data_IF_329969275951
#
_entry.id   IF_329969275951
#
_cell.length_a   1.000
_cell.length_b   1.000
_cell.length_c   1.000
_cell.angle_alpha   90.00
_cell.angle_beta   90.00
_cell.angle_gamma   90.00
#
_symmetry.space_group_name_H-M   'P 1'
#
loop_
_entity.id
_entity.type
_entity.pdbx_description
1 polymer ?
#
# COMPACT_ATOMS: atom_id res chain seq x y z
N UNK A 1 26.31 18.10 12.23
CA UNK A 1 27.33 16.90 12.61
C UNK A 1 27.26 16.28 14.14
N UNK A 2 26.49 15.40 14.49
CA UNK A 2 26.54 14.97 15.80
C UNK A 2 26.44 13.22 15.55
N UNK A 3 27.71 13.14 16.27
CA UNK A 3 28.45 11.42 15.89
C UNK A 3 27.72 10.69 17.29
N UNK A 4 26.78 9.79 17.09
CA UNK A 4 25.99 9.33 18.01
C UNK A 4 27.52 7.73 18.52
N UNK A 5 27.84 7.68 19.35
CA UNK A 5 29.06 6.57 19.96
C UNK A 5 27.90 5.66 20.09
N UNK A 6 27.91 4.26 19.64
CA UNK A 6 27.55 2.52 20.18
C UNK A 6 28.42 2.67 21.50
N UNK A 7 27.45 2.13 22.81
CA UNK A 7 28.13 1.31 23.87
C UNK A 7 28.38 -0.51 23.14
N UNK A 8 29.46 -0.80 23.68
CA UNK A 8 29.91 -1.76 23.65
C UNK A 8 29.18 -3.02 24.26
N UNK A 9 29.13 -4.35 24.08
CA UNK A 9 29.02 -5.70 24.75
C UNK A 9 29.56 -6.22 25.93
N UNK A 10 29.31 -6.12 27.25
CA UNK A 10 30.27 -7.17 27.88
C UNK A 10 29.78 -8.16 28.49
N UNK A 11 30.87 -9.51 28.35
CA UNK A 11 30.45 -11.03 28.45
C UNK A 11 30.42 -11.60 29.63
N UNK A 12 29.40 -12.50 30.16
CA UNK A 12 29.94 -13.36 30.53
C UNK A 12 28.67 -14.66 30.92
N UNK A 13 28.93 -15.92 30.84
CA UNK A 13 28.61 -17.25 30.67
C UNK A 13 27.80 -17.02 32.23
N UNK A 14 27.13 -18.62 32.40
CA UNK A 14 26.58 -18.82 33.58
C UNK A 14 25.23 -19.98 33.34
N UNK A 15 25.53 -21.13 32.94
CA UNK A 15 24.79 -22.09 32.76
C UNK A 15 24.15 -22.34 34.42
N UNK A 16 22.68 -22.67 34.50
CA UNK A 16 22.01 -23.54 35.68
C UNK A 16 20.52 -23.31 35.10
N UNK A 17 20.07 -25.40 35.06
CA UNK A 17 19.00 -25.50 34.89
C UNK A 17 18.55 -25.73 36.55
N UNK A 18 17.04 -25.32 36.91
CA UNK A 18 16.37 -25.62 37.69
C UNK A 18 14.73 -25.41 37.32
N UNK A 19 14.38 -26.98 37.56
CA UNK A 19 12.87 -27.28 37.18
C UNK A 19 12.04 -26.91 38.42
N UNK A 20 11.08 -26.30 38.58
CA UNK A 20 10.29 -26.04 39.97
C UNK A 20 8.75 -25.52 39.66
N UNK A 21 7.92 -26.49 39.66
CA UNK A 21 6.48 -26.98 39.71
C UNK A 21 5.29 -26.07 40.46
N UNK A 22 4.46 -25.39 39.70
CA UNK A 22 3.17 -24.88 40.20
C UNK A 22 2.74 -23.48 40.53
N UNK A 23 1.86 -23.25 39.78
CA UNK A 23 1.19 -22.33 40.16
C UNK A 23 -0.34 -21.96 38.92
N UNK A 24 -0.90 -22.40 39.50
CA UNK A 24 -2.83 -22.39 38.36
C UNK A 24 -3.37 -20.78 38.43
N UNK A 25 -3.39 -20.45 37.59
CA UNK A 25 -4.53 -19.24 37.75
C UNK A 25 -4.00 -18.16 36.81
N UNK A 26 -4.48 -17.88 35.74
CA UNK A 26 -5.16 -16.81 34.78
C UNK A 26 -4.75 -17.35 33.46
N UNK A 27 -5.64 -17.55 32.91
CA UNK A 27 -5.79 -17.78 31.02
C UNK A 27 -4.81 -17.07 30.22
N UNK A 28 -3.87 -16.59 29.92
CA UNK A 28 -2.90 -16.08 29.30
C UNK A 28 -2.88 -17.14 28.21
N UNK A 29 -3.34 -17.10 27.33
CA UNK A 29 -2.72 -17.93 26.15
C UNK A 29 -1.83 -17.57 25.59
N UNK A 30 -0.76 -18.36 26.07
CA UNK A 30 0.38 -17.88 25.69
C UNK A 30 0.77 -17.91 23.50
N UNK A 31 0.45 -17.32 23.21
CA UNK A 31 0.68 -17.15 21.98
C UNK A 31 2.36 -17.05 21.71
N UNK A 32 3.08 -18.13 21.76
CA UNK A 32 4.30 -18.54 21.85
C UNK A 32 4.63 -17.99 19.73
N UNK A 33 6.08 -17.50 20.23
CA UNK A 33 6.10 -16.40 19.33
C UNK A 33 6.40 -17.76 17.96
N UNK A 34 4.83 -17.88 17.26
CA UNK A 34 5.12 -18.52 16.15
C UNK A 34 5.55 -17.52 15.04
N UNK A 35 7.30 -17.61 14.56
CA UNK A 35 7.64 -16.90 13.07
C UNK A 35 6.37 -18.45 12.60
N UNK A 36 5.54 -18.20 11.83
CA UNK A 36 4.99 -19.12 10.95
C UNK A 36 5.26 -18.86 9.89
N UNK A 37 6.89 -19.18 9.39
CA UNK A 37 6.83 -19.43 7.87
C UNK A 37 6.18 -20.74 7.71
N UNK A 38 5.05 -21.35 8.34
CA UNK A 38 3.85 -22.10 7.71
C UNK A 38 4.23 -21.89 5.75
N UNK A 39 4.69 -22.13 5.02
CA UNK A 39 3.97 -22.58 3.41
C UNK A 39 2.73 -23.39 3.85
N UNK A 40 1.23 -22.59 3.70
CA UNK A 40 0.19 -23.18 4.04
C UNK A 40 0.42 -24.38 2.66
N UNK A 41 -0.01 -25.47 2.90
CA UNK A 41 -0.30 -26.13 1.26
C UNK A 41 -1.29 -25.65 0.68
N UNK A 42 -0.82 -25.39 -1.04
CA UNK A 42 -1.15 -24.70 -2.03
C UNK A 42 -0.67 -23.56 -1.89
N UNK A 43 0.15 -22.95 -1.54
CA UNK A 43 0.81 -21.30 -1.63
C UNK A 43 1.23 -21.93 -3.16
N UNK A 44 1.46 -20.85 -4.39
CA UNK A 44 1.72 -20.79 -5.37
C UNK A 44 3.38 -20.03 -5.73
N UNK A 45 3.99 -19.19 -4.70
CA UNK A 45 4.96 -18.69 -4.72
C UNK A 45 5.86 -19.33 -3.77
N UNK A 46 7.12 -18.90 -3.55
CA UNK A 46 7.99 -18.97 -2.66
C UNK A 46 8.10 -17.38 -1.44
N UNK A 47 7.87 -17.17 -1.16
CA UNK A 47 7.86 -16.05 -0.17
C UNK A 47 8.91 -16.27 0.85
N UNK A 48 9.73 -14.75 0.80
CA UNK A 48 10.51 -14.53 1.73
C UNK A 48 10.54 -14.46 3.32
N UNK A 49 9.91 -15.25 3.84
CA UNK A 49 8.96 -14.46 4.93
C UNK A 49 10.19 -14.49 5.96
N UNK A 50 11.07 -15.21 6.19
CA UNK A 50 12.32 -14.60 7.07
C UNK A 50 13.06 -13.89 7.14
N UNK A 51 13.31 -13.38 5.48
CA UNK A 51 14.15 -12.65 5.29
C UNK A 51 13.52 -11.19 5.30
N UNK A 52 11.81 -11.12 5.26
CA UNK A 52 12.14 -9.79 5.60
C UNK A 52 11.61 -9.42 7.18
N UNK A 53 11.69 -10.71 7.79
CA UNK A 53 11.51 -10.67 9.54
C UNK A 53 12.46 -10.36 9.52
N UNK A 54 14.06 -11.25 9.30
CA UNK A 54 15.12 -10.67 10.13
C UNK A 54 15.77 -8.90 9.78
N UNK A 55 15.00 -8.45 8.31
CA UNK A 55 14.83 -6.64 8.31
C UNK A 55 14.57 -5.73 8.80
N UNK A 56 13.19 -6.42 9.54
CA UNK A 56 12.19 -5.75 9.96
C UNK A 56 12.58 -5.44 11.44
N UNK A 57 12.72 -6.76 11.98
CA UNK A 57 12.79 -7.26 13.49
C UNK A 57 13.27 -6.14 14.43
N UNK A 58 14.37 -5.54 14.14
CA UNK A 58 15.18 -4.90 14.79
C UNK A 58 14.79 -3.06 14.82
N UNK A 59 13.56 -2.92 14.07
CA UNK A 59 12.95 -1.46 14.23
C UNK A 59 11.54 -2.29 14.65
N UNK A 60 10.95 -2.86 14.35
CA UNK A 60 9.82 -3.52 14.69
C UNK A 60 9.86 -4.99 16.05
N UNK A 61 10.10 -4.93 16.84
CA UNK A 61 10.40 -6.03 17.41
C UNK A 61 8.94 -7.10 17.99
N UNK A 62 8.89 -8.15 17.86
CA UNK A 62 8.09 -9.33 17.80
C UNK A 62 7.37 -9.23 16.38
N UNK A 63 7.66 -8.43 14.99
CA UNK A 63 7.05 -8.94 13.88
C UNK A 63 7.19 -10.68 13.13
N UNK A 64 5.97 -10.48 12.68
CA UNK A 64 5.81 -11.82 11.96
C UNK A 64 5.32 -11.66 10.57
N UNK A 65 5.41 -12.56 9.79
CA UNK A 65 4.82 -12.76 8.54
C UNK A 65 4.44 -13.81 8.57
N UNK A 66 2.86 -14.01 7.72
CA UNK A 66 1.97 -14.89 7.52
C UNK A 66 1.85 -14.64 6.00
N UNK A 67 1.50 -16.65 5.42
CA UNK A 67 1.16 -15.58 4.24
C UNK A 67 0.26 -17.28 4.23
N UNK A 68 -1.03 -16.66 3.37
CA UNK A 68 -2.28 -17.65 3.25
C UNK A 68 -2.41 -17.89 1.56
N UNK A 69 -3.11 -18.96 0.97
CA UNK A 69 -3.19 -19.16 -0.60
C UNK A 69 -4.55 -18.49 -0.53
N UNK A 70 -5.56 -18.27 0.28
CA UNK A 70 -6.85 -17.33 0.19
C UNK A 70 -7.25 -16.98 1.46
N UNK A 71 -7.92 -15.89 1.58
CA UNK A 71 -8.64 -15.33 2.24
C UNK A 71 -9.80 -14.19 1.73
N UNK A 72 -11.01 -14.14 2.52
CA UNK A 72 -11.57 -12.90 2.13
C UNK A 72 -11.26 -11.51 2.09
N UNK A 73 -10.22 -10.96 3.15
CA UNK A 73 -9.89 -10.00 3.22
C UNK A 73 -8.38 -9.87 4.05
N UNK A 74 -7.38 -9.55 3.78
CA UNK A 74 -6.28 -9.51 4.59
C UNK A 74 -6.42 -8.44 5.37
N UNK A 75 -7.22 -7.21 5.51
CA UNK A 75 -7.30 -5.77 6.46
C UNK A 75 -8.61 -6.52 7.06
N UNK A 76 -9.56 -7.40 6.77
CA UNK A 76 -10.59 -7.64 7.69
C UNK A 76 -10.18 -8.85 8.57
N UNK A 77 -9.43 -9.61 8.05
CA UNK A 77 -8.39 -11.06 8.85
C UNK A 77 -7.75 -10.08 10.26
N UNK A 78 -6.83 -8.87 9.84
CA UNK A 78 -6.10 -7.51 10.69
C UNK A 78 -6.79 -7.84 12.09
N UNK A 79 -8.18 -6.86 11.14
CA UNK A 79 -9.02 -5.90 12.26
C UNK A 79 -10.05 -7.49 13.03
N UNK A 80 -10.04 -8.46 12.42
CA UNK A 80 -10.54 -9.69 13.52
C UNK A 80 -9.91 -10.02 14.57
N UNK A 81 -8.44 -9.98 14.19
CA UNK A 81 -7.39 -10.21 15.26
C UNK A 81 -7.28 -9.51 16.09
N UNK A 82 -7.12 -8.46 16.26
CA UNK A 82 -7.23 -7.04 16.54
C UNK A 82 -8.06 -7.17 17.88
N UNK A 83 -9.50 -7.13 17.40
CA UNK A 83 -10.47 -7.41 18.29
C UNK A 83 -10.39 -8.53 18.81
N UNK A 84 -9.83 -9.38 18.70
CA UNK A 84 -10.11 -11.30 19.44
C UNK A 84 -8.96 -11.23 20.10
N UNK A 85 -7.96 -10.13 20.24
CA UNK A 85 -6.98 -9.79 21.42
C UNK A 85 -5.20 -9.75 20.87
N UNK A 86 -4.76 -10.22 19.68
CA UNK A 86 -3.91 -9.93 18.98
C UNK A 86 -3.28 -8.94 19.33
N UNK A 87 -1.87 -8.58 19.41
CA UNK A 87 -1.33 -7.32 19.68
C UNK A 87 -0.12 -7.59 18.89
N UNK A 88 0.80 -8.80 18.84
CA UNK A 88 2.21 -8.48 17.90
C UNK A 88 1.97 -7.53 16.20
N UNK A 89 2.58 -6.94 16.23
CA UNK A 89 3.08 -6.64 15.10
C UNK A 89 2.44 -7.96 13.60
N UNK A 90 1.76 -7.72 12.68
CA UNK A 90 2.21 -8.75 11.62
C UNK A 90 1.34 -8.82 10.32
N UNK A 91 2.25 -8.85 9.42
CA UNK A 91 2.50 -8.95 8.23
C UNK A 91 1.27 -10.11 7.47
N UNK A 92 0.34 -9.74 7.44
CA UNK A 92 -0.43 -11.35 6.47
C UNK A 92 -0.73 -10.29 5.14
N UNK A 93 -0.18 -11.79 4.20
CA UNK A 93 -0.21 -11.50 2.57
C UNK A 93 -1.05 -13.32 2.49
N UNK A 94 -1.81 -13.09 0.75
CA UNK A 94 -3.25 -13.34 0.60
C UNK A 94 -2.31 -13.62 -0.86
N UNK A 95 -1.99 -14.58 -1.23
CA UNK A 95 -2.33 -14.93 -2.91
C UNK A 95 -3.42 -14.83 -3.56
N UNK A 96 -4.71 -15.06 -2.78
CA UNK A 96 -5.65 -14.67 -3.81
C UNK A 96 -7.10 -13.74 -2.35
N UNK A 97 -7.39 -13.11 -2.48
CA UNK A 97 -8.83 -12.92 -1.70
C UNK A 97 -10.20 -12.70 -2.19
N UNK A 98 -10.89 -13.45 -1.82
CA UNK A 98 -12.36 -13.56 -2.24
C UNK A 98 -13.12 -12.40 -2.32
N UNK A 99 -13.09 -11.81 -1.31
CA UNK A 99 -13.52 -10.26 -0.82
C UNK A 99 -13.19 -9.32 -0.67
N UNK A 100 -11.97 -8.78 -1.62
CA UNK A 100 -10.76 -7.93 -1.50
C UNK A 100 -11.69 -6.52 -1.11
N UNK A 101 -11.29 -5.57 -0.49
CA UNK A 101 -12.01 -4.60 -0.01
C UNK A 101 -11.02 -2.96 -0.65
N UNK A 102 -11.67 -1.93 -1.45
CA UNK A 102 -11.46 -0.47 -1.25
C UNK A 102 -11.98 0.31 -0.26
N UNK A 103 -12.16 1.33 -0.39
CA UNK A 103 -12.24 2.71 0.31
C UNK A 103 -13.67 2.83 -0.27
N UNK A 104 -14.68 3.09 0.71
CA UNK A 104 -16.16 3.50 0.37
C UNK A 104 -16.91 2.23 -0.45
N UNK A 105 -16.63 0.97 0.46
CA UNK A 105 -17.08 -0.02 0.21
C UNK A 105 -16.58 -0.55 -1.44
N UNK A 106 -16.00 0.19 -2.36
CA UNK A 106 -15.28 -0.33 -3.45
C UNK A 106 -14.14 -1.73 -3.35
N UNK A 107 -14.95 -2.78 -4.44
CA UNK A 107 -14.12 -4.43 -4.31
C UNK A 107 -12.64 -3.54 -4.85
N UNK A 108 -11.46 -4.62 -4.02
CA UNK A 108 -9.92 -5.01 -4.79
C UNK A 108 -10.20 -6.44 -5.46
N UNK A 109 -10.03 -6.37 -6.65
CA UNK A 109 -9.97 -7.64 -7.16
C UNK A 109 -8.52 -7.45 -7.30
N UNK A 110 -8.03 -9.17 -6.52
CA UNK A 110 -7.06 -10.20 -6.47
C UNK A 110 -7.43 -11.29 -7.05
N UNK A 111 -6.60 -11.54 -8.40
CA UNK A 111 -6.86 -12.62 -9.17
C UNK A 111 -5.81 -13.37 -10.02
N UNK A 112 -5.96 -14.23 -10.65
CA UNK A 112 -4.75 -15.06 -11.05
C UNK A 112 -4.85 -13.93 -12.95
N UNK A 113 -3.62 -13.57 -13.18
CA UNK A 113 -3.45 -13.31 -14.30
C UNK A 113 -4.17 -14.52 -15.22
N UNK A 114 -5.20 -13.85 -15.67
CA UNK A 114 -6.10 -14.31 -16.83
C UNK A 114 -5.25 -14.85 -17.88
N UNK A 115 -5.36 -15.85 -18.49
CA UNK A 115 -4.32 -16.48 -19.72
C UNK A 115 -4.53 -15.34 -20.67
N UNK A 116 -3.32 -14.32 -20.98
CA UNK A 116 -3.28 -13.95 -22.12
C UNK A 116 -4.39 -14.55 -23.19
N UNK A 117 -4.79 -13.68 -23.94
CA UNK A 117 -5.20 -14.30 -25.40
C UNK A 117 -4.30 -15.08 -25.97
N UNK A 118 -4.02 -15.94 -25.88
CA UNK A 118 -3.29 -17.00 -27.14
C UNK A 118 -2.07 -17.75 -25.98
N UNK A 119 -2.19 -17.73 -24.94
CA UNK A 119 -1.04 -18.94 -24.02
C UNK A 119 -1.68 -19.96 -23.87
N UNK A 120 -0.69 -21.05 -24.61
CA UNK A 120 -0.95 -22.30 -24.09
C UNK A 120 -1.36 -22.69 -22.49
N UNK A 121 -2.76 -23.65 -22.27
CA UNK A 121 -2.61 -23.82 -20.47
C UNK A 121 -1.50 -25.13 -20.66
N UNK A 122 -0.49 -24.56 -19.87
CA UNK A 122 0.73 -25.81 -19.52
C UNK A 122 2.10 -24.91 -19.48
N UNK A 123 2.78 -24.13 -20.05
CA UNK A 123 3.72 -23.11 -20.52
C UNK A 123 4.43 -23.00 -19.56
N UNK A 124 3.83 -22.41 -18.24
CA UNK A 124 4.82 -22.38 -17.02
C UNK A 124 4.51 -22.45 -15.49
N UNK A 125 5.65 -23.51 -15.69
CA UNK A 125 5.96 -24.20 -13.65
C UNK A 125 5.44 -23.25 -12.96
N UNK A 126 5.16 -21.85 -12.89
CA UNK A 126 5.19 -21.27 -11.53
C UNK A 126 3.75 -20.66 -12.10
N UNK A 127 2.60 -20.52 -11.65
CA UNK A 127 1.38 -19.50 -12.00
C UNK A 127 1.97 -17.81 -11.35
N UNK A 128 1.94 -17.19 -12.29
CA UNK A 128 2.31 -15.94 -12.04
C UNK A 128 1.02 -15.06 -10.86
N UNK A 129 1.55 -14.30 -9.95
CA UNK A 129 0.52 -13.84 -8.98
C UNK A 129 0.13 -12.17 -9.95
N UNK A 130 -1.33 -12.21 -10.07
CA UNK A 130 -1.32 -11.03 -11.17
C UNK A 130 -1.42 -9.76 -10.18
N UNK A 131 -1.55 -9.58 -8.96
CA UNK A 131 -1.16 -8.82 -7.59
C UNK A 131 -0.64 -9.29 -6.25
N UNK A 132 -0.35 -8.34 -6.11
CA UNK A 132 0.10 -8.47 -4.37
C UNK A 132 -0.90 -7.86 -3.69
N UNK A 133 -1.09 -8.84 -2.77
CA UNK A 133 -2.20 -7.90 -1.83
C UNK A 133 -1.50 -8.47 -0.24
N UNK A 134 -1.29 -7.45 0.48
CA UNK A 134 -1.15 -7.85 1.92
C UNK A 134 -1.53 -6.37 2.43
N UNK A 135 -1.63 -7.24 4.10
CA UNK A 135 -1.96 -5.67 5.12
C UNK A 135 -0.70 -5.65 6.45
N UNK A 136 -0.38 -4.85 6.50
CA UNK A 136 0.47 -4.68 7.66
C UNK A 136 -0.33 -4.55 9.33
N UNK A 137 -0.67 -4.74 10.41
CA UNK A 137 -0.93 -4.64 11.38
C UNK A 137 -0.15 -4.31 12.64
N UNK A 138 -0.32 -3.21 13.12
CA UNK A 138 0.58 -2.58 14.39
C UNK A 138 -0.31 -1.93 14.96
N UNK A 139 0.55 -1.40 16.36
CA UNK A 139 0.63 -0.43 17.10
C UNK A 139 0.60 0.68 16.53
N UNK A 140 0.32 1.24 16.53
CA UNK A 140 0.21 3.08 15.90
C UNK A 140 -0.77 3.57 16.87
N UNK A 141 0.33 4.82 17.05
CA UNK A 141 -0.48 6.65 17.69
C UNK A 141 -0.45 7.73 17.29
N UNK A 142 -0.14 8.12 16.36
CA UNK A 142 -0.10 9.62 16.04
C UNK A 142 -1.00 10.50 16.49
N UNK A 143 -0.10 11.78 16.37
CA UNK A 143 -0.95 12.99 16.98
C UNK A 143 -2.50 12.97 15.82
N UNK A 144 -2.19 13.13 14.84
CA UNK A 144 -2.95 12.85 13.69
C UNK A 144 -3.01 12.01 12.60
N UNK A 145 -4.10 11.23 12.17
CA UNK A 145 -4.09 10.05 11.20
C UNK A 145 -3.97 10.98 9.93
N UNK A 146 -4.21 12.11 9.37
CA UNK A 146 -4.18 13.10 8.19
C UNK A 146 -2.94 12.00 7.21
N UNK A 147 -3.35 12.21 6.56
CA UNK A 147 -2.05 12.01 5.32
C UNK A 147 -1.46 10.66 5.51
N UNK A 148 -1.89 10.06 6.29
CA UNK A 148 -1.21 8.36 6.41
C UNK A 148 -1.13 7.87 5.39
N UNK A 149 -2.27 7.60 4.61
CA UNK A 149 -2.60 6.91 3.31
C UNK A 149 -1.63 7.64 2.64
N UNK A 150 -1.29 8.84 2.37
CA UNK A 150 -0.56 9.63 1.80
C UNK A 150 1.30 9.17 1.75
N UNK A 151 1.33 8.73 2.72
CA UNK A 151 3.13 8.56 3.50
C UNK A 151 3.21 7.14 2.82
N UNK A 152 2.50 6.45 2.98
CA UNK A 152 2.35 5.17 2.55
C UNK A 152 2.87 4.64 1.30
N UNK A 153 1.48 5.73 0.67
CA UNK A 153 1.45 5.90 -1.32
C UNK A 153 3.12 6.13 -1.45
N UNK A 154 3.62 7.34 -0.87
CA UNK A 154 4.62 7.94 -0.87
C UNK A 154 6.13 6.77 -0.92
N UNK A 155 5.72 5.73 0.12
CA UNK A 155 6.86 4.92 0.20
C UNK A 155 6.69 3.86 -0.49
N UNK A 156 5.78 3.23 -0.94
CA UNK A 156 5.40 2.59 -2.63
C UNK A 156 5.97 2.93 -3.46
N UNK A 157 5.76 4.55 -3.73
CA UNK A 157 5.72 4.78 -5.19
C UNK A 157 7.59 5.06 -5.46
N UNK A 158 8.22 5.46 -3.77
CA UNK A 158 10.04 5.87 -3.60
C UNK A 158 10.61 4.42 -3.92
N UNK A 159 10.02 3.42 -3.56
CA UNK A 159 10.57 1.30 -3.53
C UNK A 159 10.66 0.80 -4.91
N UNK A 160 9.67 2.08 -5.70
CA UNK A 160 9.86 0.97 -7.25
C UNK A 160 10.31 1.68 -8.36
N UNK A 161 9.30 2.84 -8.78
CA UNK A 161 10.21 3.54 -9.70
C UNK A 161 9.57 5.07 -10.06
N UNK A 162 10.71 5.89 -10.17
CA UNK A 162 10.81 7.55 -10.04
C UNK A 162 9.39 7.75 -10.96
N UNK A 163 8.90 7.31 -12.12
CA UNK A 163 7.75 7.35 -12.82
C UNK A 163 6.26 7.14 -12.58
N UNK A 164 6.09 6.80 -10.89
CA UNK A 164 4.97 6.90 -10.51
C UNK A 164 4.72 8.00 -9.89
N UNK A 165 3.44 8.03 -9.68
CA UNK A 165 2.80 9.35 -9.47
C UNK A 165 1.84 8.94 -8.21
N UNK A 166 1.14 9.78 -7.40
CA UNK A 166 0.37 9.91 -6.63
C UNK A 166 -1.24 10.25 -6.60
N UNK A 167 -2.05 9.95 -6.93
CA UNK A 167 -3.45 10.59 -6.89
C UNK A 167 -4.00 10.63 -5.52
N UNK A 168 -4.29 11.71 -5.17
CA UNK A 168 -4.83 12.00 -3.53
C UNK A 168 -6.49 11.11 -3.84
N UNK A 169 -6.63 10.74 -3.12
CA UNK A 169 -6.04 10.35 -1.06
C UNK A 169 -5.31 8.93 -1.18
N UNK A 170 -5.55 7.95 -2.03
CA UNK A 170 -4.86 7.00 -1.48
C UNK A 170 -4.35 6.19 -2.82
N UNK A 171 -4.34 6.21 -3.78
CA UNK A 171 -3.99 5.84 -5.26
C UNK A 171 -2.59 5.80 -5.36
N UNK A 172 -1.61 5.26 -5.82
CA UNK A 172 -0.77 5.05 -6.72
C UNK A 172 -0.62 5.01 -8.49
N UNK A 173 -0.05 5.86 -8.86
CA UNK A 173 -0.86 5.73 -10.26
C UNK A 173 0.62 5.70 -11.00
N UNK A 174 0.35 5.28 -12.82
CA UNK A 174 1.17 5.16 -14.14
C UNK A 174 0.38 5.65 -15.09
N UNK A 175 0.93 6.61 -15.27
CA UNK A 175 -0.14 7.62 -16.62
C UNK A 175 -1.51 7.89 -16.52
N UNK A 176 -2.02 8.02 -15.56
CA UNK A 176 -3.45 7.93 -15.25
C UNK A 176 -4.17 6.66 -15.13
N UNK A 177 -3.24 5.69 -14.67
CA UNK A 177 -4.00 4.47 -14.51
C UNK A 177 -3.60 4.22 -13.08
N UNK A 178 -4.57 3.61 -12.49
CA UNK A 178 -4.64 2.90 -10.95
C UNK A 178 -3.22 1.61 -11.71
N UNK A 179 -2.08 1.68 -10.86
CA UNK A 179 -1.45 0.59 -10.11
C UNK A 179 -1.53 0.17 -8.64
N UNK A 180 -1.80 0.96 -7.97
CA UNK A 180 -2.10 0.38 -6.77
C UNK A 180 -2.84 0.96 -5.77
N UNK A 181 -3.68 0.44 -4.58
CA UNK A 181 -4.60 0.98 -3.72
C UNK A 181 -4.02 0.78 -2.59
N UNK A 182 -4.16 1.90 -1.63
CA UNK A 182 -4.05 1.90 -0.25
C UNK A 182 -5.30 2.08 0.80
N UNK A 183 -5.64 0.86 1.37
CA UNK A 183 -6.65 1.24 2.53
C UNK A 183 -6.50 0.90 3.78
N UNK A 184 -6.32 1.95 4.81
CA UNK A 184 -5.72 1.81 6.17
C UNK A 184 -7.12 1.91 7.03
N UNK A 185 -7.06 1.00 7.88
CA UNK A 185 -8.36 0.80 8.69
C UNK A 185 -7.30 1.04 10.29
N UNK A 186 -8.15 1.68 11.36
CA UNK A 186 -7.97 2.22 12.62
C UNK A 186 -8.88 1.71 13.32
N UNK A 187 -8.32 1.08 14.51
CA UNK A 187 -9.09 0.19 15.64
C UNK A 187 -8.53 0.68 16.99
N UNK A 188 -9.11 0.59 18.33
CA UNK A 188 -8.43 0.75 19.83
C UNK A 188 -9.18 -0.60 20.55
N UNK A 189 -8.27 -0.86 21.31
CA UNK A 189 -8.42 -2.04 22.17
C UNK A 189 -7.69 -1.77 23.75
N UNK A 190 -8.45 -1.77 24.49
CA UNK A 190 -8.25 -0.92 25.57
C UNK A 190 -7.30 0.23 25.35
N UNK A 191 -6.11 0.75 25.47
CA UNK A 191 -5.70 2.15 25.75
C UNK A 191 -4.43 1.86 24.48
N UNK A 192 -4.49 0.90 23.63
CA UNK A 192 -3.67 0.62 22.80
C UNK A 192 -4.70 0.95 21.30
N UNK A 193 -3.88 1.66 20.48
CA UNK A 193 -4.28 2.26 19.34
C UNK A 193 -3.87 1.20 18.18
N UNK A 194 -4.31 0.85 16.94
CA UNK A 194 -3.71 0.15 16.01
C UNK A 194 -3.75 0.77 14.68
N UNK A 195 -3.30 0.47 13.86
CA UNK A 195 -3.67 0.89 12.64
C UNK A 195 -3.56 -0.91 11.80
N UNK A 196 -3.86 -1.07 10.64
CA UNK A 196 -4.22 -2.03 9.55
C UNK A 196 -3.98 -1.02 8.48
N UNK A 197 -2.66 -1.74 7.99
CA UNK A 197 -2.55 -0.74 6.57
C UNK A 197 -2.25 -1.73 5.44
N UNK A 198 -3.39 -1.83 4.55
CA UNK A 198 -4.01 -2.08 3.35
C UNK A 198 -2.94 -2.52 2.18
N UNK A 199 -2.73 -3.38 1.20
CA UNK A 199 -2.03 -2.26 0.38
C UNK A 199 -2.44 -3.60 -0.83
N UNK A 200 -2.82 -3.45 -2.04
CA UNK A 200 -2.74 -4.18 -3.69
C UNK A 200 -2.27 -3.20 -4.37
N UNK A 201 -1.52 -3.70 -5.35
CA UNK A 201 -0.58 -3.73 -6.20
C UNK A 201 -0.76 -4.56 -7.41
N UNK A 202 -0.95 -4.01 -8.76
CA UNK A 202 -1.20 -4.82 -9.71
C UNK A 202 0.03 -5.17 -10.33
N UNK A 203 0.29 -6.50 -10.32
CA UNK A 203 1.59 -6.90 -10.63
C UNK A 203 1.78 -7.12 -12.47
N UNK A 204 0.60 -7.96 -13.13
CA UNK A 204 0.70 -8.26 -14.29
C UNK A 204 -0.52 -7.91 -14.92
N UNK A 205 -0.63 -7.33 -16.20
CA UNK A 205 -1.85 -7.44 -16.75
C UNK A 205 -3.40 -8.03 -16.29
N UNK A 206 -4.72 -7.32 -16.44
CA UNK A 206 -5.80 -7.87 -16.38
C UNK A 206 -6.88 -7.57 -16.97
N UNK A 207 -7.29 -7.81 -17.34
CA UNK A 207 -8.98 -7.44 -18.22
C UNK A 207 -9.29 -6.73 -17.33
N UNK A 208 -9.42 -5.76 -18.20
CA UNK A 208 -9.92 -4.09 -17.62
C UNK A 208 -11.58 -4.14 -18.29
N UNK A 209 -11.94 -4.68 -18.71
CA UNK A 209 -13.70 -4.79 -19.71
C UNK A 209 -14.51 -4.47 -18.56
N UNK A 210 -14.90 -4.55 -17.02
CA UNK A 210 -15.80 -4.38 -16.36
C UNK A 210 -15.21 -2.72 -15.72
N UNK A 211 -13.53 -2.38 -15.75
CA UNK A 211 -13.52 -0.93 -15.32
C UNK A 211 -13.35 0.15 -16.72
N UNK A 212 -14.07 1.28 -16.09
CA UNK A 212 -13.94 2.45 -17.53
C UNK A 212 -12.77 2.85 -17.82
N UNK A 213 -11.84 2.58 -17.09
CA UNK A 213 -10.26 2.50 -17.85
C UNK A 213 -9.43 1.32 -17.05
N UNK A 214 -8.84 0.42 -18.03
CA UNK A 214 -7.74 -0.34 -17.62
C UNK A 214 -6.41 -0.16 -16.70
N UNK A 215 -6.42 -0.57 -15.33
CA UNK A 215 -5.93 -0.54 -14.41
C UNK A 215 -4.15 -0.89 -15.48
N UNK A 216 -3.13 0.25 -15.14
CA UNK A 216 -1.86 0.05 -14.88
C UNK A 216 -1.21 -1.37 -14.25
N UNK A 217 -0.13 -1.93 -14.66
CA UNK A 217 0.72 -2.84 -14.30
C UNK A 217 1.96 -2.70 -13.90
N UNK A 218 2.82 -3.24 -13.26
CA UNK A 218 4.09 -2.93 -12.76
C UNK A 218 4.96 -3.71 -13.91
N UNK A 219 4.60 -4.64 -14.30
CA UNK A 219 5.67 -5.16 -15.52
C UNK A 219 5.57 -3.88 -16.50
N UNK A 220 4.69 -3.18 -16.71
CA UNK A 220 5.01 -1.94 -18.08
C UNK A 220 6.09 -1.39 -17.39
N UNK A 221 6.72 -1.70 -15.84
CA UNK A 221 8.21 -1.07 -15.32
C UNK A 221 8.93 -1.43 -15.39
N UNK A 222 8.76 -2.45 -14.51
CA UNK A 222 9.51 -3.44 -14.38
C UNK A 222 9.16 -4.96 -14.58
N UNK A 223 9.48 -5.98 -15.32
CA UNK A 223 8.76 -6.76 -16.19
C UNK A 223 9.54 -8.16 -15.39
N UNK A 224 10.39 -8.07 -14.78
CA UNK A 224 10.78 -9.44 -14.09
C UNK A 224 10.63 -9.35 -12.91
N UNK A 225 10.20 -8.42 -12.17
CA UNK A 225 9.74 -8.15 -10.56
C UNK A 225 8.49 -9.12 -10.17
N UNK A 226 8.49 -9.81 -9.18
CA UNK A 226 7.50 -10.98 -9.26
C UNK A 226 6.75 -10.36 -8.12
N UNK A 227 5.49 -11.16 -7.24
CA UNK A 227 5.20 -10.48 -6.00
C UNK A 227 5.99 -10.68 -4.72
N UNK A 228 6.94 -12.23 -4.33
CA UNK A 228 7.53 -11.88 -3.29
C UNK A 228 9.10 -10.85 -3.34
N UNK A 229 9.91 -10.93 -4.53
CA UNK A 229 10.66 -9.74 -4.60
C UNK A 229 10.03 -8.82 -4.33
N UNK A 230 8.93 -7.97 -4.71
CA UNK A 230 8.11 -6.82 -4.85
C UNK A 230 7.86 -6.63 -3.03
N UNK A 231 7.10 -7.67 -2.64
CA UNK A 231 7.12 -7.53 -1.07
C UNK A 231 8.49 -7.41 0.06
N UNK A 232 9.68 -8.24 -0.35
CA UNK A 232 10.37 -7.92 -0.01
C UNK A 232 11.65 -6.76 0.44
N UNK A 233 11.12 -5.75 -1.14
CA UNK A 233 11.65 -4.58 -1.80
C UNK A 233 10.85 -3.43 -0.76
N UNK A 234 9.66 -3.67 -0.35
CA UNK A 234 8.39 -2.96 0.17
C UNK A 234 8.31 -2.58 1.66
N UNK A 235 8.68 -3.67 2.34
CA UNK A 235 8.12 -3.52 3.59
C UNK A 235 8.85 -3.03 4.21
N UNK A 236 10.31 -3.15 4.37
CA UNK A 236 11.42 -2.93 5.17
C UNK A 236 11.34 -0.93 5.31
N UNK A 237 10.69 -0.45 4.11
CA UNK A 237 10.58 0.96 4.03
C UNK A 237 9.48 1.67 4.55
N UNK A 238 7.85 0.41 4.38
CA UNK A 238 6.90 0.75 5.04
C UNK A 238 7.23 1.12 6.23
N UNK A 239 7.67 0.10 7.09
CA UNK A 239 7.70 0.38 8.55
C UNK A 239 8.46 1.15 8.68
N UNK A 240 9.52 1.82 8.46
CA UNK A 240 10.76 2.71 8.49
C UNK A 240 9.51 4.45 8.30
N UNK A 241 8.40 4.49 7.16
CA UNK A 241 7.63 5.53 6.67
C UNK A 241 6.39 5.49 7.99
N UNK A 242 6.39 4.32 8.56
CA UNK A 242 5.08 4.69 9.44
C UNK A 242 5.52 4.94 10.94
N UNK A 243 6.94 4.34 11.31
CA UNK A 243 7.46 5.20 12.37
C UNK A 243 8.05 6.46 12.25
N UNK A 244 8.40 6.98 11.23
CA UNK A 244 8.76 8.40 11.07
C UNK A 244 7.21 9.40 11.07
N UNK A 245 6.41 8.41 10.46
CA UNK A 245 4.65 9.42 10.58
C UNK A 245 4.15 9.08 12.15
N UNK A 246 4.41 8.60 12.75
CA UNK A 246 3.52 8.33 14.07
C UNK A 246 4.55 9.68 14.93
N UNK A 247 5.56 9.49 14.97
CA UNK A 247 6.40 10.94 15.72
C UNK A 247 6.32 12.53 14.91
N UNK A 248 5.91 12.22 13.27
CA UNK A 248 6.07 13.67 12.93
C UNK A 248 4.91 13.82 11.92
N UNK A 249 4.01 13.07 11.74
CA UNK A 249 3.07 13.49 11.14
C UNK A 249 3.02 13.35 9.34
N UNK A 250 2.50 13.94 8.63
CA UNK A 250 2.44 13.93 7.33
C UNK A 250 3.76 15.09 6.99
N UNK A 251 3.55 16.18 7.79
CA UNK A 251 4.69 17.11 6.98
C UNK A 251 5.90 16.97 6.76
N UNK A 252 6.43 16.05 7.08
CA UNK A 252 8.06 15.54 6.09
C UNK A 252 7.69 14.78 4.78
N UNK A 253 6.83 14.70 4.12
CA UNK A 253 6.14 13.68 3.38
C UNK A 253 5.79 14.63 1.96
N UNK A 254 5.27 16.02 2.77
CA UNK A 254 4.65 16.83 1.69
C UNK A 254 5.37 17.22 0.75
N UNK A 255 6.35 17.70 0.70
CA UNK A 255 7.08 18.45 -0.28
C UNK A 255 8.00 16.77 -2.02
N UNK A 256 7.80 16.06 -0.68
CA UNK A 256 8.04 14.20 -1.64
C UNK A 256 6.62 14.41 -2.13
N UNK A 257 5.49 14.18 -1.59
CA UNK A 257 4.79 13.72 -1.97
C UNK A 257 4.04 14.96 -3.30
N UNK A 258 3.99 15.99 -3.55
CA UNK A 258 3.81 17.37 -4.32
C UNK A 258 4.59 16.87 -5.75
N UNK A 259 5.90 16.14 -5.37
CA UNK A 259 6.19 16.39 -6.63
C UNK A 259 6.28 15.51 -7.57
N UNK A 260 5.07 14.10 -6.74
CA UNK A 260 4.62 13.27 -7.22
C UNK A 260 3.04 12.86 -7.65
N UNK A 261 2.84 14.47 -7.28
CA UNK A 261 1.06 14.52 -6.84
C UNK A 261 0.21 14.76 -8.76
N UNK A 262 -0.35 13.12 -9.07
CA UNK A 262 -0.55 13.28 -10.13
C UNK A 262 -2.15 14.55 -10.18
N UNK A 263 -2.70 14.79 -9.45
CA UNK A 263 -3.62 15.73 -9.61
C UNK A 263 -3.19 17.32 -9.62
N UNK A 264 -2.19 18.05 -9.15
CA UNK A 264 -1.14 19.32 -8.85
C UNK A 264 -1.51 19.75 -10.30
N UNK A 265 -2.59 21.11 -10.40
CA UNK A 265 -2.55 21.93 -11.74
C UNK A 265 -3.50 21.47 -12.59
N UNK A 266 -3.97 20.04 -12.17
CA UNK A 266 -4.97 19.89 -13.49
C UNK A 266 -7.00 20.30 -12.78
N UNK A 267 -7.79 20.65 -13.51
CA UNK A 267 -8.85 20.60 -12.89
C UNK A 267 -9.56 19.13 -12.71
N UNK A 268 -10.46 19.16 -11.51
CA UNK A 268 -10.77 18.10 -10.90
C UNK A 268 -12.73 18.18 -10.79
N UNK A 269 -12.98 17.18 -10.91
CA UNK A 269 -14.18 17.30 -10.14
C UNK A 269 -14.69 16.13 -8.69
N UNK A 270 -15.18 17.37 -7.74
CA UNK A 270 -14.92 16.36 -5.96
C UNK A 270 -16.52 15.80 -6.29
N UNK A 271 -16.40 14.33 -5.36
CA UNK A 271 -17.40 13.86 -5.43
C UNK A 271 -18.82 14.95 -4.69
N UNK A 272 -18.76 15.72 -4.40
CA UNK A 272 -19.91 16.20 -4.24
C UNK A 272 -20.46 17.50 -5.14
N UNK A 273 -19.93 17.05 -6.53
CA UNK A 273 -20.34 17.39 -7.98
C UNK A 273 -19.47 19.04 -7.75
N UNK A 274 -19.02 19.60 -7.78
CA UNK A 274 -18.10 21.31 -7.45
C UNK A 274 -16.74 20.93 -7.57
N UNK A 275 -16.42 21.67 -8.98
CA UNK A 275 -15.21 22.02 -9.79
C UNK A 275 -14.67 22.45 -9.37
N UNK A 276 -13.10 22.41 -9.47
CA UNK A 276 -11.60 23.62 -9.18
C UNK A 276 -10.37 22.82 -9.52
N UNK A 277 -9.12 23.57 -9.68
CA UNK A 277 -7.76 23.32 -9.95
C UNK A 277 -7.04 22.79 -8.51
N UNK A 278 -6.82 21.68 -8.56
CA UNK A 278 -6.13 21.02 -7.46
C UNK A 278 -4.78 21.71 -7.06
N UNK A 279 -4.27 22.67 -6.26
CA UNK A 279 -3.30 23.00 -5.96
C UNK A 279 -1.71 22.40 -4.82
N UNK A 280 -2.61 21.10 -4.89
CA UNK A 280 -1.60 19.95 -4.10
C UNK A 280 -1.73 19.93 -2.51
N UNK A 281 -1.33 19.48 -1.87
CA UNK A 281 -1.45 19.22 -0.21
C UNK A 281 -1.21 20.05 1.11
N UNK A 282 -1.91 20.43 2.02
CA UNK A 282 -1.12 20.71 2.95
C UNK A 282 -0.61 20.21 3.95
N UNK A 283 0.69 20.58 4.96
CA UNK A 283 1.07 19.82 5.62
C UNK A 283 0.37 18.64 6.54
N UNK A 284 -1.28 18.85 6.51
CA UNK A 284 -1.78 17.69 7.15
C UNK A 284 -2.12 16.39 5.97
N UNK A 285 -1.56 16.66 4.80
CA UNK A 285 -2.24 15.87 3.65
C UNK A 285 -3.94 16.09 3.33
N UNK A 286 -4.40 17.40 3.24
CA UNK A 286 -5.39 17.82 3.20
C UNK A 286 -5.38 18.23 1.92
N UNK A 287 -5.98 17.62 1.34
CA UNK A 287 -5.81 18.19 -0.46
C UNK A 287 -6.97 19.59 -1.00
N UNK A 288 -5.96 20.73 -1.51
CA UNK A 288 -6.07 22.09 -1.46
C UNK A 288 -6.43 22.24 -3.22
N UNK A 289 -8.09 22.97 -3.35
CA UNK A 289 -8.54 22.98 -4.79
C UNK A 289 -8.94 24.69 -4.55
N UNK A 290 -8.28 25.17 -5.96
CA UNK A 290 -9.11 26.55 -6.28
C UNK A 290 -10.19 26.08 -6.87
N UNK A 291 -11.36 26.92 -6.44
CA UNK A 291 -12.63 26.93 -6.55
C UNK A 291 -12.92 28.02 -7.49
N UNK A 292 -14.09 28.55 -7.49
CA UNK A 292 -14.79 30.36 -8.19
C UNK A 292 -14.91 30.93 -6.57
N UNK A 293 -15.16 30.26 -5.60
CA UNK A 293 -15.59 30.89 -4.53
C UNK A 293 -14.06 30.58 -3.44
N UNK A 294 -13.19 30.48 -4.08
CA UNK A 294 -11.81 30.74 -3.24
C UNK A 294 -11.17 28.97 -3.49
N UNK A 295 -9.84 29.16 -2.41
CA UNK A 295 -9.33 27.95 -1.95
C UNK A 295 -10.20 26.68 -0.92
N UNK A 296 -10.60 25.73 -1.85
CA UNK A 296 -11.54 24.90 -0.97
C UNK A 296 -9.97 23.95 0.11
N UNK A 297 -10.08 23.60 1.53
CA UNK A 297 -9.06 22.30 2.46
C UNK A 297 -10.73 21.37 2.04
N UNK A 298 -9.75 19.91 1.59
CA UNK A 298 -10.37 18.82 1.37
C UNK A 298 -9.80 17.57 1.97
N UNK A 299 -10.58 16.89 2.92
CA UNK A 299 -9.67 15.93 4.60
C UNK A 299 -10.18 14.62 3.13
N UNK A 300 -9.75 13.41 3.45
CA UNK A 300 -9.65 12.41 3.46
C UNK A 300 -11.42 11.82 3.80
N UNK A 301 -11.49 12.15 4.60
CA UNK A 301 -13.12 11.90 4.75
C UNK A 301 -13.93 11.89 4.20
N UNK A 302 -14.30 12.83 3.45
CA UNK A 302 -15.62 13.55 2.64
C UNK A 302 -15.53 13.58 1.29
N UNK A 303 -14.50 13.14 0.44
CA UNK A 303 -14.80 13.10 -1.04
C UNK A 303 -13.99 12.14 -2.15
N UNK A 304 -14.09 11.88 -3.26
CA UNK A 304 -13.78 11.49 -4.33
C UNK A 304 -13.02 12.62 -5.40
N UNK A 305 -12.18 12.48 -5.53
CA UNK A 305 -11.45 12.94 -6.28
C UNK A 305 -11.54 12.51 -7.76
N UNK A 306 -11.88 13.45 -9.02
CA UNK A 306 -11.50 12.11 -10.50
C UNK A 306 -10.90 13.56 -10.78
N UNK A 307 -9.95 13.43 -11.93
CA UNK A 307 -9.63 14.10 -13.19
C UNK A 307 -10.37 14.57 -13.73
N UNK A 308 -11.07 16.15 -14.25
CA UNK A 308 -11.84 16.18 -15.63
C UNK A 308 -11.71 15.60 -16.73
N UNK A 309 -12.34 14.97 -17.68
CA UNK A 309 -12.05 14.31 -18.99
C UNK A 309 -11.64 15.83 -19.70
N UNK A 310 -10.75 15.54 -20.42
CA UNK A 310 -10.39 16.43 -21.52
C UNK A 310 -11.67 16.66 -22.21
N UNK A 311 -11.19 18.07 -22.46
CA UNK A 311 -12.76 18.71 -23.52
C UNK A 311 -12.04 18.07 -24.98
N UNK A 312 -13.06 17.18 -25.38
CA UNK A 312 -13.02 17.00 -26.62
C UNK A 312 -13.25 17.71 -27.90
N UNK A 313 -12.57 18.77 -28.12
CA UNK A 313 -12.46 19.40 -28.80
C UNK A 313 -11.77 20.93 -29.21
N UNK A 314 -10.44 20.51 -28.95
CA UNK A 314 -9.15 21.43 -29.91
C UNK A 314 -8.98 20.45 -31.28
N UNK A 315 -9.21 21.11 -32.21
CA UNK A 315 -9.35 20.47 -33.90
C UNK A 315 -7.94 21.49 -33.87
N UNK A 316 -7.05 20.63 -34.27
CA UNK A 316 -5.67 21.05 -34.91
C UNK A 316 -6.08 22.13 -35.91
N UNK A 317 -5.28 22.69 -35.69
CA UNK A 317 -5.21 24.20 -36.68
C UNK A 317 -5.20 23.16 -38.30
N UNK A 318 -5.83 23.37 -39.24
CA UNK A 318 -5.44 22.83 -40.50
C UNK A 318 -4.03 23.39 -40.99
N UNK A 319 -3.37 22.58 -41.72
CA UNK A 319 -1.91 22.82 -42.25
C UNK A 319 -2.63 23.55 -44.17
N UNK A 320 -2.62 25.13 -43.84
CA UNK A 320 -2.59 25.43 -45.40
C UNK A 320 -2.43 24.80 -46.57
N UNK A 321 -2.89 23.82 -47.86
CA UNK A 321 -2.73 23.59 -48.46
C UNK A 321 -1.66 24.27 -49.77
N UNK A 322 -0.48 23.18 -49.87
CA UNK A 322 0.73 24.09 -51.33
C UNK A 322 -0.28 24.27 -52.33
N UNK A 323 -0.13 25.78 -53.09
CA UNK A 323 -1.00 25.18 -54.45
C UNK A 323 0.04 24.73 -55.47
N UNK A 324 -0.58 24.15 -56.59
CA UNK A 324 -0.22 23.53 -57.38
C UNK A 324 0.18 24.34 -58.25
N UNK A 325 1.36 23.91 -59.25
CA UNK A 325 2.26 24.64 -60.24
C UNK A 325 1.70 23.80 -61.21
N UNK A 326 0.77 24.23 -62.26
CA UNK A 326 0.08 23.58 -63.18
C UNK A 326 1.32 24.28 -64.54
N UNK A 327 1.56 22.87 -65.00
CA UNK A 327 2.13 23.21 -66.62
C UNK A 327 1.48 21.90 -67.67
#
# INVERSE_FOLDING_TARGET
MLVWRRPMPGHAAGTQTQALAGDEGSGQRDFGVAVVVGAAPGLVASWPAEAITQQVAPDLPGFAVEVLPEIDSTNSELMRRIRAGWRQPLLLVAERQTAGRGRLGRQWFSGDAGAAPGTVPGASANPVLASLTFSLALALAPRDWSGLSLAVGLSVARSLHPALQLKWPNDVWLQDRKLAGILIETGSVAEHRYAVVGIGINIAPRDGTQLATAPACLQELLPALDAPALLLRLVPALVQTLQCFEGQGFAPFQAAFQARDALRGRDIVLSDGSTGTAAGVDATGALLVHTSAGMKVITSAEVSVRPSRPLAGAAAPGIPGTPGMGS
#
